data_IF_347460509596
#
_entry.id   IF_347460509596
#
_cell.length_a   1.000
_cell.length_b   1.000
_cell.length_c   1.000
_cell.angle_alpha   90.00
_cell.angle_beta   90.00
_cell.angle_gamma   90.00
#
_symmetry.space_group_name_H-M   'P 1'
#
loop_
_entity.id
_entity.type
_entity.pdbx_description
1 polymer ?
#
# COMPACT_ATOMS: atom_id res chain seq x y z
N UNK A 1 78.17 -21.91 16.08
CA UNK A 1 76.74 -22.13 15.02
C UNK A 1 76.00 -23.24 15.56
N UNK A 2 74.78 -23.60 15.22
CA UNK A 2 73.97 -22.70 14.29
C UNK A 2 72.55 -22.52 15.28
N UNK A 3 71.56 -21.47 15.40
CA UNK A 3 70.59 -20.82 16.22
C UNK A 3 69.21 -21.50 15.18
N UNK A 4 68.58 -21.91 15.53
CA UNK A 4 67.44 -22.47 14.48
C UNK A 4 66.33 -21.47 15.12
N UNK A 5 65.72 -20.76 14.94
CA UNK A 5 64.37 -20.22 15.47
C UNK A 5 63.11 -20.98 14.67
N UNK A 6 62.52 -21.34 14.81
CA UNK A 6 61.25 -21.77 14.65
C UNK A 6 60.12 -21.25 15.06
N UNK A 7 58.98 -20.69 13.52
CA UNK A 7 58.26 -19.82 14.25
C UNK A 7 57.21 -19.83 14.30
N UNK A 8 56.41 -19.03 14.66
CA UNK A 8 54.68 -19.19 15.30
C UNK A 8 54.04 -19.75 14.00
N UNK A 9 52.82 -19.75 14.48
CA UNK A 9 51.43 -19.94 13.79
C UNK A 9 50.07 -20.45 14.72
N UNK A 10 49.74 -18.92 15.42
CA UNK A 10 48.27 -19.80 15.92
C UNK A 10 47.35 -18.98 14.70
N UNK A 11 46.53 -19.82 14.31
CA UNK A 11 45.39 -19.84 13.12
C UNK A 11 44.29 -19.12 14.06
N UNK A 12 44.09 -18.03 13.69
CA UNK A 12 42.65 -17.34 14.61
C UNK A 12 41.72 -17.54 13.36
N UNK A 13 40.58 -18.38 13.43
CA UNK A 13 39.95 -18.44 12.31
C UNK A 13 38.56 -17.62 12.67
N UNK A 14 39.14 -16.36 11.82
CA UNK A 14 37.94 -15.27 11.82
C UNK A 14 36.63 -15.90 10.69
N UNK A 15 35.44 -16.11 11.76
CA UNK A 15 34.30 -16.65 10.97
C UNK A 15 33.25 -15.26 10.64
N UNK A 16 33.61 -15.08 9.27
CA UNK A 16 33.03 -13.56 8.56
C UNK A 16 31.99 -14.57 8.58
N UNK A 17 30.51 -13.98 9.49
CA UNK A 17 29.30 -14.35 9.35
C UNK A 17 28.84 -13.13 8.55
N UNK A 18 28.66 -13.44 6.70
CA UNK A 18 28.40 -12.48 5.73
C UNK A 18 26.32 -12.41 6.43
N UNK A 19 26.16 -11.30 6.70
CA UNK A 19 24.31 -11.50 7.19
C UNK A 19 23.67 -11.23 6.14
N UNK A 20 22.78 -12.48 5.28
CA UNK A 20 22.13 -12.57 4.35
C UNK A 20 21.10 -12.07 4.64
N UNK A 21 20.64 -10.87 4.26
CA UNK A 21 19.22 -10.11 4.22
C UNK A 21 18.41 -11.07 3.26
N UNK A 22 17.02 -12.31 3.84
CA UNK A 22 16.15 -12.29 3.06
C UNK A 22 15.39 -11.38 3.01
N UNK A 23 15.18 -11.11 1.80
CA UNK A 23 14.00 -9.88 1.35
C UNK A 23 12.88 -10.76 1.55
N UNK A 24 11.80 -10.31 2.08
CA UNK A 24 10.87 -11.84 1.91
C UNK A 24 9.96 -10.72 1.23
N UNK A 25 9.61 -11.79 0.17
CA UNK A 25 8.78 -11.03 -0.94
C UNK A 25 7.51 -10.39 -0.33
N UNK A 26 6.58 -9.29 -0.92
CA UNK A 26 5.58 -8.94 -0.84
C UNK A 26 5.96 -8.34 0.35
N UNK A 27 7.00 -8.38 1.38
CA UNK A 27 7.25 -7.53 2.92
C UNK A 27 7.35 -5.93 2.62
N UNK A 28 6.52 -4.76 2.76
CA UNK A 28 6.78 -3.80 2.77
C UNK A 28 7.99 -3.37 3.97
N UNK A 29 8.87 -2.58 3.88
CA UNK A 29 9.18 -1.88 4.88
C UNK A 29 8.39 -1.47 6.05
N UNK A 30 8.58 -1.15 7.37
CA UNK A 30 7.94 -0.89 8.50
C UNK A 30 7.86 0.64 8.35
N UNK A 31 8.12 1.44 7.72
CA UNK A 31 8.04 2.49 7.39
C UNK A 31 7.06 2.94 6.28
N UNK A 32 6.49 1.99 5.43
CA UNK A 32 6.27 2.10 4.27
C UNK A 32 4.70 2.82 4.67
N UNK A 33 3.71 2.90 4.05
CA UNK A 33 2.41 3.81 3.79
C UNK A 33 1.76 4.50 2.62
N UNK A 34 0.57 3.79 2.54
CA UNK A 34 -0.48 4.26 1.50
C UNK A 34 -1.32 5.30 2.47
N UNK A 35 -1.51 6.47 1.84
CA UNK A 35 -2.69 7.88 2.56
C UNK A 35 -3.48 8.96 1.28
N UNK A 36 -4.60 9.36 1.77
CA UNK A 36 -5.43 10.34 1.06
C UNK A 36 -4.14 11.84 0.51
N UNK A 37 -4.44 12.50 -0.26
CA UNK A 37 -3.94 13.19 -0.33
C UNK A 37 -4.79 14.85 -0.72
N UNK A 38 -5.02 15.70 0.54
CA UNK A 38 -5.61 16.38 0.45
C UNK A 38 -7.18 16.37 0.79
N UNK A 39 -7.37 15.21 1.42
CA UNK A 39 -8.93 14.54 1.89
C UNK A 39 -8.80 14.23 3.01
N UNK A 40 -9.43 15.27 4.14
CA UNK A 40 -9.11 14.30 5.03
C UNK A 40 -10.35 14.16 6.53
N UNK A 41 -10.22 13.13 7.06
CA UNK A 41 -11.43 12.93 7.95
C UNK A 41 -12.39 14.27 8.52
N UNK A 42 -13.62 13.63 8.34
CA UNK A 42 -14.39 14.70 8.69
C UNK A 42 -14.76 15.88 7.50
N UNK A 43 -14.06 15.65 6.66
CA UNK A 43 -14.56 16.70 5.35
C UNK A 43 -15.83 16.68 4.53
N UNK A 44 -16.22 17.94 4.49
CA UNK A 44 -17.41 18.15 3.62
C UNK A 44 -16.94 18.50 2.55
N UNK A 45 -17.56 17.22 1.44
CA UNK A 45 -17.44 17.89 -0.42
C UNK A 45 -18.85 18.00 -1.23
N UNK A 46 -18.30 18.03 -1.80
CA UNK A 46 -19.36 17.88 -3.38
C UNK A 46 -19.19 16.73 -3.96
N UNK A 47 -20.34 16.33 -4.50
CA UNK A 47 -20.42 15.36 -5.87
C UNK A 47 -19.94 15.70 -7.68
N UNK A 48 -19.43 15.24 -7.95
CA UNK A 48 -18.09 14.11 -8.09
C UNK A 48 -17.25 14.15 -7.07
N UNK A 49 -16.46 13.57 -5.89
CA UNK A 49 -15.44 13.55 -5.24
C UNK A 49 -14.40 13.09 -5.67
N UNK A 50 -13.46 14.05 -6.01
CA UNK A 50 -12.14 13.48 -6.68
C UNK A 50 -11.01 13.32 -5.27
N UNK A 51 -10.75 12.08 -5.68
CA UNK A 51 -9.63 11.73 -4.22
C UNK A 51 -8.36 11.16 -4.77
N UNK A 52 -7.33 11.65 -4.22
CA UNK A 52 -5.76 11.21 -4.69
C UNK A 52 -5.12 10.51 -3.72
N UNK A 53 -4.15 9.60 -4.39
CA UNK A 53 -3.51 8.83 -3.03
C UNK A 53 -1.84 8.75 -3.49
N UNK A 54 -1.76 8.61 -2.31
CA UNK A 54 0.18 9.12 -2.14
C UNK A 54 0.29 7.49 -1.38
N UNK A 55 1.90 7.06 -1.83
CA UNK A 55 2.76 6.16 -1.10
C UNK A 55 3.83 6.86 -1.02
N UNK A 56 4.50 6.31 0.57
CA UNK A 56 5.71 6.78 0.91
C UNK A 56 6.47 5.54 1.29
N UNK A 57 7.69 5.19 0.67
CA UNK A 57 8.72 3.99 1.53
C UNK A 57 8.27 2.54 0.80
N UNK A 58 7.29 2.66 -0.45
CA UNK A 58 7.08 1.43 -1.46
C UNK A 58 6.54 1.50 -3.19
N UNK A 59 6.73 1.10 -3.78
CA UNK A 59 6.35 1.10 -5.36
C UNK A 59 5.04 0.68 -5.56
N UNK A 60 4.65 1.86 -6.99
CA UNK A 60 3.31 1.06 -7.69
C UNK A 60 4.17 0.60 -8.51
N UNK A 61 3.19 -0.15 -9.16
CA UNK A 61 3.30 -0.88 -10.80
C UNK A 61 1.60 -1.78 -10.53
N UNK A 62 1.43 -1.69 -11.94
CA UNK A 62 -0.01 -2.36 -12.60
C UNK A 62 -0.11 -3.71 -12.01
N UNK A 63 -1.29 -4.22 -11.51
CA UNK A 63 -1.63 -5.45 -11.59
C UNK A 63 -1.22 -6.66 -12.20
N UNK A 64 -0.58 -7.86 -11.98
CA UNK A 64 -0.15 -8.73 -12.97
C UNK A 64 1.62 -8.70 -13.24
N UNK A 65 1.85 -7.69 -12.95
CA UNK A 65 3.49 -7.36 -12.56
C UNK A 65 4.19 -8.51 -12.16
N UNK A 66 5.28 -8.70 -13.10
CA UNK A 66 6.17 -9.91 -12.84
C UNK A 66 7.50 -9.74 -12.79
N UNK A 67 8.48 -10.38 -12.41
CA UNK A 67 10.23 -10.47 -12.22
C UNK A 67 9.99 -9.80 -10.85
N UNK A 68 11.35 -8.61 -10.69
CA UNK A 68 11.98 -8.59 -9.66
C UNK A 68 10.55 -7.34 -8.91
N UNK A 69 10.37 -6.98 -9.57
CA UNK A 69 9.01 -5.59 -9.58
C UNK A 69 7.93 -5.89 -8.51
N UNK A 70 8.06 -7.19 -8.80
CA UNK A 70 6.12 -7.38 -8.10
C UNK A 70 6.66 -7.47 -6.30
N UNK A 71 7.44 -7.82 -6.14
CA UNK A 71 8.15 -7.96 -4.43
C UNK A 71 8.41 -6.63 -3.72
N UNK A 72 8.10 -5.52 -4.78
CA UNK A 72 8.76 -4.37 -4.01
C UNK A 72 7.88 -3.39 -4.71
N UNK A 73 6.07 -3.44 -5.06
CA UNK A 73 5.57 -2.29 -5.49
C UNK A 73 4.41 -3.38 -5.77
N UNK A 74 3.18 -2.33 -5.77
CA UNK A 74 2.14 -2.89 -5.64
C UNK A 74 0.96 -1.87 -6.37
N UNK A 75 -0.62 -2.20 -6.30
CA UNK A 75 -1.21 -1.13 -6.47
C UNK A 75 -2.42 -0.93 -5.23
N UNK A 76 -2.86 0.03 -6.21
CA UNK A 76 -3.82 0.71 -5.05
C UNK A 76 -5.66 -0.15 -5.06
N UNK A 77 -5.93 -0.02 -3.82
CA UNK A 77 -7.48 -0.43 -4.25
C UNK A 77 -8.21 0.84 -2.89
N UNK A 78 -8.94 0.82 -3.42
CA UNK A 78 -10.23 2.05 -2.62
C UNK A 78 -11.38 1.22 -2.16
N UNK A 79 -11.56 1.18 -0.72
CA UNK A 79 -12.64 0.30 0.34
C UNK A 79 -13.60 1.58 0.30
N UNK A 80 -14.31 1.52 -0.01
CA UNK A 80 -15.84 2.36 0.28
C UNK A 80 -16.96 1.88 0.66
N UNK A 81 -17.18 2.72 1.72
CA UNK A 81 -18.07 2.35 2.70
C UNK A 81 -18.11 0.55 3.68
N UNK A 82 -16.75 0.16 3.32
CA UNK A 82 -16.40 -0.97 4.03
C UNK A 82 -15.95 -0.70 5.45
N UNK A 83 -16.76 -1.98 6.31
CA UNK A 83 -17.29 -1.61 7.76
C UNK A 83 -16.04 -2.44 8.58
N UNK A 84 -15.99 -3.91 8.16
CA UNK A 84 -14.83 -5.28 7.91
C UNK A 84 -14.15 -5.36 7.49
N UNK A 85 -12.68 -4.90 8.15
CA UNK A 85 -11.92 -4.75 6.85
C UNK A 85 -11.84 -6.29 6.00
N UNK A 86 -11.72 -6.48 4.58
CA UNK A 86 -11.56 -8.14 3.68
C UNK A 86 -10.29 -8.74 4.57
N UNK A 87 -10.64 -9.90 3.95
CA UNK A 87 -9.78 -11.16 4.43
C UNK A 87 -8.21 -10.64 3.73
N UNK A 88 -6.99 -10.27 4.82
CA UNK A 88 -5.83 -10.27 4.33
C UNK A 88 -4.86 -11.85 3.58
N UNK A 89 -5.73 -12.32 3.42
CA UNK A 89 -5.02 -14.11 3.22
C UNK A 89 -5.63 -14.30 1.78
N UNK A 90 -6.35 -13.06 1.37
CA UNK A 90 -7.31 -13.68 0.15
C UNK A 90 -7.07 -12.42 -1.09
N UNK A 91 -7.17 -12.54 -2.35
CA UNK A 91 -7.50 -11.28 -3.44
C UNK A 91 -8.54 -10.36 -2.73
N UNK A 92 -8.44 -9.39 -3.04
CA UNK A 92 -9.09 -7.78 -2.47
C UNK A 92 -11.10 -8.36 -3.57
N UNK A 93 -11.81 -8.19 -2.75
CA UNK A 93 -13.22 -8.18 -3.35
C UNK A 93 -13.59 -7.82 -4.50
N UNK A 94 -13.94 -7.43 -5.36
CA UNK A 94 -14.47 -7.15 -6.90
C UNK A 94 -15.44 -6.99 -7.04
N UNK A 95 -15.90 -5.52 -6.13
CA UNK A 95 -17.52 -5.53 -5.83
C UNK A 95 -17.98 -3.82 -6.54
N UNK A 96 -18.61 -3.24 -5.61
CA UNK A 96 -18.92 -1.99 -5.13
C UNK A 96 -18.58 -0.77 -4.52
N UNK A 97 -17.93 -1.58 -3.36
CA UNK A 97 -17.30 -1.34 -2.16
C UNK A 97 -16.03 -1.58 -2.12
N UNK A 98 -15.20 -1.96 -3.31
CA UNK A 98 -13.96 -2.39 -3.61
C UNK A 98 -13.79 -2.24 -4.75
N UNK A 99 -12.71 -1.08 -4.58
CA UNK A 99 -12.40 -0.24 -6.47
C UNK A 99 -10.79 -0.67 -6.72
N UNK A 100 -10.75 -1.03 -7.85
CA UNK A 100 -9.87 -1.49 -8.27
C UNK A 100 -8.92 -0.62 -8.96
N UNK A 101 -7.42 -0.24 -8.72
CA UNK A 101 -6.64 0.56 -9.89
C UNK A 101 -5.47 -0.33 -10.72
N UNK A 102 -5.87 -1.19 -11.10
CA UNK A 102 -5.21 -2.13 -11.93
C UNK A 102 -4.27 -2.20 -12.74
N UNK A 103 -3.96 -0.34 -13.17
CA UNK A 103 -2.80 0.33 -14.27
C UNK A 103 -2.36 1.43 -13.09
N UNK A 104 -2.16 0.78 -11.65
CA UNK A 104 -1.45 1.84 -10.87
C UNK A 104 -1.86 3.48 -10.80
N UNK A 105 -2.90 3.88 -10.97
CA UNK A 105 -3.49 4.64 -10.81
C UNK A 105 -3.59 5.11 -9.50
N UNK A 106 -3.35 6.75 -9.21
CA UNK A 106 -2.97 7.40 -8.24
C UNK A 106 -4.21 8.78 -7.88
N UNK A 107 -5.41 8.58 -8.73
CA UNK A 107 -6.38 8.91 -8.31
C UNK A 107 -7.54 9.06 -8.66
N UNK A 108 -9.31 9.07 -8.56
CA UNK A 108 -9.93 8.88 -9.03
C UNK A 108 -10.83 9.66 -9.22
N UNK A 109 -12.64 9.72 -9.65
CA UNK A 109 -13.42 10.62 -9.38
C UNK A 109 -14.53 9.63 -8.80
N UNK A 110 -15.14 9.70 -7.79
CA UNK A 110 -16.19 8.90 -6.86
C UNK A 110 -17.63 9.82 -7.47
N UNK A 111 -18.82 8.83 -7.80
CA UNK A 111 -19.78 9.54 -8.12
C UNK A 111 -20.81 8.80 -6.89
N UNK A 112 -20.26 9.78 -5.43
CA UNK A 112 -21.07 9.09 -4.57
C UNK A 112 -22.12 9.97 -4.12
N UNK A 113 -22.87 9.40 -3.75
CA UNK A 113 -24.81 9.58 -3.72
C UNK A 113 -24.30 11.04 -1.79
N UNK A 114 -25.28 11.86 -2.01
CA UNK A 114 -25.70 12.26 -0.72
C UNK A 114 -25.50 11.79 0.38
N UNK A 115 -24.68 11.79 1.64
CA UNK A 115 -24.43 11.15 2.83
C UNK A 115 -23.39 11.24 3.43
N UNK A 116 -22.82 10.29 4.28
CA UNK A 116 -21.58 10.04 4.92
C UNK A 116 -21.48 9.00 4.42
N UNK A 117 -20.15 8.85 3.75
CA UNK A 117 -19.34 8.01 3.70
C UNK A 117 -17.62 7.21 4.42
N UNK A 118 -17.20 5.91 4.21
CA UNK A 118 -16.15 6.05 4.40
C UNK A 118 -15.42 5.35 3.48
N UNK A 119 -13.74 5.87 3.29
CA UNK A 119 -13.03 5.68 2.82
C UNK A 119 -11.80 5.08 3.13
N UNK A 120 -11.30 3.97 2.48
CA UNK A 120 -9.77 3.29 3.16
C UNK A 120 -8.85 2.65 1.93
N UNK A 121 -7.67 3.23 1.66
CA UNK A 121 -6.67 2.51 0.96
C UNK A 121 -6.06 1.03 1.29
N UNK A 122 -6.11 0.03 0.26
CA UNK A 122 -5.62 -1.03 0.55
C UNK A 122 -4.65 -1.37 -0.90
N UNK A 123 -2.76 -1.31 -0.42
CA UNK A 123 -2.05 -1.85 -1.33
C UNK A 123 -2.15 -3.76 -1.78
N UNK A 124 -2.53 -3.96 -2.90
CA UNK A 124 -2.40 -5.13 -3.43
C UNK A 124 -1.39 -5.40 -4.20
N UNK A 125 -0.46 -6.54 -4.10
CA UNK A 125 0.34 -7.35 -5.48
C UNK A 125 0.18 -7.40 -6.79
N UNK A 126 0.42 -8.15 -7.29
CA UNK A 126 0.23 -8.63 -8.69
C UNK A 126 -1.08 -9.38 -8.73
N UNK A 127 -1.20 -10.10 -7.76
CA UNK A 127 -2.63 -10.84 -7.82
C UNK A 127 -3.66 -10.46 -6.49
N UNK A 128 -3.63 -9.02 -6.27
CA UNK A 128 -5.13 -8.38 -5.68
C UNK A 128 -5.18 -8.32 -4.76
N UNK A 129 -3.81 -9.61 -3.71
CA UNK A 129 -3.57 -9.72 -2.63
C UNK A 129 -2.89 -8.96 -1.88
N UNK A 130 -3.63 -8.45 -0.59
CA UNK A 130 -2.94 -7.63 0.41
C UNK A 130 -1.34 -7.28 0.78
N UNK A 131 -0.38 -6.82 0.63
CA UNK A 131 1.00 -6.90 0.95
C UNK A 131 1.28 -7.66 2.61
N UNK A 132 2.82 -7.84 2.34
CA UNK A 132 2.56 -8.67 4.20
C UNK A 132 3.37 -7.93 4.98
N UNK A 133 3.59 -7.04 5.70
CA UNK A 133 2.12 -6.55 6.86
C UNK A 133 1.26 -5.41 5.79
N UNK A 134 -0.16 -5.96 6.13
CA UNK A 134 -0.80 -5.10 4.70
C UNK A 134 -0.39 -3.21 5.16
N UNK A 135 -0.41 -2.98 3.80
CA UNK A 135 -0.34 -1.40 3.54
C UNK A 135 -1.56 -0.77 3.33
N UNK A 136 -2.38 -0.69 4.67
CA UNK A 136 -4.02 0.38 5.10
C UNK A 136 -3.42 1.91 5.22
N UNK A 137 -4.37 2.64 4.16
CA UNK A 137 -4.16 4.10 5.36
C UNK A 137 -5.25 4.32 6.41
N UNK A 138 -4.93 5.15 6.98
CA UNK A 138 -6.43 5.60 7.79
C UNK A 138 -7.81 5.29 7.06
N UNK A 139 -8.90 4.91 7.70
CA UNK A 139 -9.94 4.73 7.33
C UNK A 139 -10.74 6.38 7.76
N UNK A 140 -10.79 6.81 6.82
CA UNK A 140 -11.51 8.78 6.85
C UNK A 140 -13.05 8.16 6.56
N UNK A 141 -13.57 9.35 7.40
CA UNK A 141 -15.39 9.43 6.87
C UNK A 141 -15.55 11.06 6.40
N UNK A 142 -15.80 10.97 5.20
CA UNK A 142 -16.78 12.00 4.51
C UNK A 142 -18.15 12.42 4.30
N UNK A 143 -18.81 13.58 4.33
CA UNK A 143 -20.02 13.81 4.33
C UNK A 143 -20.26 14.74 2.81
N UNK A 144 -20.44 14.04 1.77
CA UNK A 144 -21.17 14.78 0.34
C UNK A 144 -22.58 15.28 0.88
N UNK A 145 -22.06 16.44 0.42
CA UNK A 145 -23.69 17.52 0.08
C UNK A 145 -24.70 16.97 -0.59
N UNK A 146 -26.24 17.22 -0.23
CA UNK A 146 -27.30 17.28 -1.32
C UNK A 146 -26.75 17.83 -2.43
N UNK A 147 -26.75 17.06 -3.61
CA UNK A 147 -27.02 17.89 -4.61
C UNK A 147 -28.24 19.25 -4.49
N UNK A 148 -27.73 20.30 -4.97
CA UNK A 148 -28.83 21.46 -4.88
C UNK A 148 -29.13 21.69 -6.09
N UNK A 149 -30.86 20.81 -6.27
CA UNK A 149 -31.21 21.02 -7.38
C UNK A 149 -31.15 22.97 -7.79
N UNK A 150 -30.59 22.81 -8.54
CA UNK A 150 -31.20 24.33 -9.70
C UNK A 150 -33.00 24.51 -9.78
N UNK A 151 -33.45 25.13 -8.67
CA UNK A 151 -34.24 25.90 -9.47
C UNK A 151 -34.50 26.73 -9.90
N UNK A 152 -34.71 26.10 -11.75
CA UNK A 152 -35.56 26.86 -12.38
C UNK A 152 -36.42 27.76 -12.19
N UNK A 153 -35.86 29.05 -12.24
CA UNK A 153 -36.89 30.53 -12.34
C UNK A 153 -37.91 30.31 -13.85
#
# INVERSE_FOLDING_TARGET
MSKKKMLVSSAMLLTLFSGVSVVQAHTPPAHAKVYFIGLDDGAVVQSPVKVKFGIEGFGITPAGTKGKHRHTAGHHHLLVDVDTAPNLDEPVPRDAHHLHFDQGETEAVLDLKPGQHTLQLLLGDEDHEPQDPALMSKKITITVKPSVSQKTN
#
